data_IF_460677459093
#
_entry.id   IF_460677459093
#
_cell.length_a   1.000
_cell.length_b   1.000
_cell.length_c   1.000
_cell.angle_alpha   90.00
_cell.angle_beta   90.00
_cell.angle_gamma   90.00
#
_symmetry.space_group_name_H-M   'P 1'
#
loop_
_entity.id
_entity.type
_entity.pdbx_description
1 polymer ?
#
# COMPACT_ATOMS: atom_id res chain seq x y z
N UNK A 1 16.19 11.34 11.36
CA UNK A 1 15.84 10.03 12.41
C UNK A 1 14.97 9.47 10.89
N UNK A 2 14.96 7.97 12.29
CA UNK A 2 14.18 6.71 11.42
C UNK A 2 13.22 6.48 12.68
N UNK A 3 12.20 6.65 11.63
CA UNK A 3 10.72 6.13 12.65
C UNK A 3 10.49 4.23 12.52
N UNK A 4 10.20 3.63 13.53
CA UNK A 4 9.44 2.31 13.72
C UNK A 4 8.69 2.34 14.73
N UNK A 5 8.05 1.02 14.69
CA UNK A 5 7.25 0.75 15.94
C UNK A 5 8.40 0.02 16.97
N UNK A 6 7.92 -0.30 18.20
CA UNK A 6 9.06 -1.17 18.56
C UNK A 6 9.52 -2.70 18.39
N UNK A 7 8.34 -3.64 17.96
CA UNK A 7 8.66 -4.96 17.41
C UNK A 7 9.32 -4.75 15.83
N UNK A 8 9.49 -3.72 15.09
CA UNK A 8 10.39 -3.29 13.70
C UNK A 8 11.75 -3.19 14.29
N UNK A 9 11.49 -2.37 15.14
CA UNK A 9 13.19 -1.58 16.01
C UNK A 9 13.80 -2.56 16.46
N UNK A 10 13.10 -3.82 17.61
CA UNK A 10 13.90 -4.34 17.68
C UNK A 10 14.21 -5.78 16.74
N UNK A 11 13.70 -6.01 15.32
CA UNK A 11 13.87 -6.98 14.52
C UNK A 11 14.78 -6.30 14.04
N UNK A 12 15.02 -5.05 13.43
CA UNK A 12 16.06 -4.65 12.70
C UNK A 12 17.44 -4.22 13.29
N UNK A 13 17.89 -4.04 14.49
CA UNK A 13 18.61 -4.10 15.71
C UNK A 13 19.88 -5.32 14.85
N UNK A 14 19.66 -6.60 14.99
CA UNK A 14 20.46 -7.07 14.84
C UNK A 14 21.22 -7.44 13.33
N UNK A 15 20.45 -6.58 12.00
CA UNK A 15 20.91 -6.27 10.92
C UNK A 15 21.12 -4.87 10.64
N UNK A 16 21.10 -3.42 11.21
CA UNK A 16 21.32 -2.81 10.85
C UNK A 16 22.25 -2.28 12.51
N UNK A 17 22.81 -2.90 12.93
CA UNK A 17 23.50 -2.26 13.84
C UNK A 17 23.28 -1.06 14.97
N UNK A 18 24.20 -0.30 15.92
CA UNK A 18 23.51 0.69 16.76
C UNK A 18 23.49 2.17 15.70
N UNK A 19 22.23 2.55 16.04
CA UNK A 19 21.74 4.21 15.69
C UNK A 19 22.21 5.09 16.84
N UNK A 20 22.82 6.42 16.59
CA UNK A 20 22.79 7.27 17.45
C UNK A 20 21.35 7.79 18.15
N UNK A 21 21.18 7.53 19.07
CA UNK A 21 19.60 7.78 19.79
C UNK A 21 19.38 8.59 19.22
N UNK A 22 19.72 9.70 18.88
CA UNK A 22 18.98 10.76 18.05
C UNK A 22 18.48 10.94 17.08
N UNK A 23 18.89 9.80 16.60
CA UNK A 23 18.10 9.16 15.12
C UNK A 23 16.85 8.20 15.03
N UNK A 24 17.18 7.43 16.50
CA UNK A 24 15.78 6.80 16.50
C UNK A 24 14.50 6.89 17.04
N UNK A 25 13.55 6.81 16.51
CA UNK A 25 12.21 7.51 16.82
C UNK A 25 11.20 6.14 16.96
N UNK A 26 10.53 6.11 17.72
CA UNK A 26 9.53 4.64 18.31
C UNK A 26 8.19 5.33 18.21
N UNK A 27 7.29 4.91 17.19
CA UNK A 27 5.62 4.95 17.28
C UNK A 27 4.93 3.85 17.45
N UNK A 28 3.85 4.04 18.20
CA UNK A 28 2.94 3.07 18.60
C UNK A 28 2.06 2.92 17.23
N UNK A 29 1.54 1.59 16.71
CA UNK A 29 0.90 1.25 15.74
C UNK A 29 -0.98 1.54 16.22
N UNK A 30 -1.13 1.92 15.42
CA UNK A 30 -2.73 2.76 15.40
C UNK A 30 -2.97 4.29 16.10
N UNK A 31 -1.73 4.96 16.55
CA UNK A 31 -1.72 6.06 17.01
C UNK A 31 -0.77 7.02 16.12
N UNK A 32 -1.76 8.16 15.87
CA UNK A 32 -0.89 9.13 14.78
C UNK A 32 0.59 10.23 15.59
N UNK A 33 1.05 10.17 14.34
CA UNK A 33 2.65 11.07 15.20
C UNK A 33 2.49 12.53 14.15
N UNK A 34 3.26 13.12 14.57
CA UNK A 34 3.42 14.45 13.56
C UNK A 34 5.21 14.04 13.00
N UNK A 35 5.34 14.20 12.08
CA UNK A 35 6.80 14.86 11.34
C UNK A 35 6.47 16.13 10.33
N UNK A 36 6.88 17.54 10.43
CA UNK A 36 6.86 18.64 11.09
C UNK A 36 5.35 18.38 10.74
N UNK A 37 4.67 18.98 9.97
CA UNK A 37 3.04 19.58 9.91
C UNK A 37 2.34 18.59 8.92
N UNK A 38 2.83 17.68 8.96
CA UNK A 38 1.82 16.33 8.53
C UNK A 38 1.95 14.97 9.41
N UNK A 39 0.43 14.91 9.75
CA UNK A 39 0.31 13.99 10.57
C UNK A 39 0.39 12.22 10.30
N UNK A 40 1.16 11.34 10.31
CA UNK A 40 1.26 9.97 10.20
C UNK A 40 0.35 9.14 10.84
N UNK A 41 -0.21 8.52 10.56
CA UNK A 41 -1.38 7.65 11.15
C UNK A 41 -0.90 6.38 10.51
N UNK A 42 0.33 5.40 11.16
CA UNK A 42 0.14 4.41 11.03
C UNK A 42 -0.33 2.65 11.73
N UNK A 43 -1.09 1.94 10.56
CA UNK A 43 -2.32 0.84 10.59
C UNK A 43 -1.36 -0.46 10.21
N UNK A 44 -2.06 -1.50 11.39
CA UNK A 44 -1.23 -2.69 11.41
C UNK A 44 -2.12 -3.55 9.90
N UNK A 45 -1.62 -3.62 9.31
CA UNK A 45 -1.40 -4.59 8.03
C UNK A 45 -1.69 -6.17 7.61
N UNK A 46 -2.03 -7.04 7.31
CA UNK A 46 -1.35 -8.56 7.34
C UNK A 46 -0.96 -9.01 6.38
N UNK A 47 0.51 -9.29 7.29
CA UNK A 47 1.72 -9.68 6.81
C UNK A 47 2.58 -10.37 7.78
N UNK A 48 3.57 -11.73 7.17
CA UNK A 48 3.95 -12.18 8.26
C UNK A 48 5.49 -11.91 8.70
N UNK A 49 5.58 -10.12 8.91
CA UNK A 49 6.78 -9.87 9.81
C UNK A 49 6.34 -9.23 11.39
N UNK A 50 7.35 -8.76 11.75
CA UNK A 50 7.19 -8.40 13.11
C UNK A 50 6.05 -7.74 13.96
N UNK A 51 5.88 -6.37 13.08
CA UNK A 51 4.84 -5.90 13.48
C UNK A 51 4.28 -4.83 12.20
N UNK A 52 4.07 -5.36 10.82
CA UNK A 52 3.85 -5.03 10.31
C UNK A 52 2.57 -3.48 10.09
N UNK A 53 2.95 -2.35 8.64
CA UNK A 53 1.95 -1.31 8.99
C UNK A 53 2.26 -0.72 8.01
N UNK A 54 0.68 -0.38 7.54
CA UNK A 54 0.62 0.84 6.46
C UNK A 54 0.66 2.09 7.29
N UNK A 55 0.78 3.19 6.37
CA UNK A 55 0.12 4.59 6.64
C UNK A 55 -0.58 5.48 5.99
N UNK A 56 -0.53 6.68 6.56
CA UNK A 56 -1.84 7.24 6.28
C UNK A 56 -1.28 8.62 6.38
N UNK A 57 -1.03 9.71 5.62
CA UNK A 57 -0.50 11.01 5.84
C UNK A 57 -1.18 11.76 5.88
N UNK A 58 -1.78 12.66 6.34
CA UNK A 58 -2.59 14.41 6.23
C UNK A 58 -1.97 15.07 6.50
N UNK A 59 -1.93 15.86 5.43
CA UNK A 59 -1.54 17.46 5.26
C UNK A 59 -2.10 18.16 5.53
N UNK A 60 -1.73 19.75 6.57
CA UNK A 60 -2.52 20.67 7.38
C UNK A 60 -3.89 21.20 6.78
N UNK A 61 -3.58 20.56 5.14
CA UNK A 61 -4.20 21.15 3.79
C UNK A 61 -5.75 20.27 4.13
N UNK A 62 -5.90 19.21 4.59
CA UNK A 62 -6.87 17.92 4.34
C UNK A 62 -6.32 17.33 3.68
N UNK A 63 -5.45 17.47 2.88
CA UNK A 63 -4.99 16.29 1.84
C UNK A 63 -4.49 14.75 2.52
N UNK A 64 -4.56 14.00 2.00
CA UNK A 64 -4.59 12.38 2.42
C UNK A 64 -4.15 11.46 1.21
N UNK A 65 -2.64 11.10 1.80
CA UNK A 65 -2.39 9.85 1.41
C UNK A 65 -1.97 8.85 1.91
N UNK A 66 -2.28 7.48 1.04
CA UNK A 66 -2.37 6.53 1.76
C UNK A 66 -1.35 5.56 1.09
N UNK A 67 -0.17 5.13 1.73
CA UNK A 67 0.57 3.95 1.36
C UNK A 67 0.38 2.62 1.95
N UNK A 68 -0.05 1.26 1.59
CA UNK A 68 -0.23 -0.01 1.89
C UNK A 68 0.13 -1.06 0.59
N UNK A 69 1.43 -1.79 1.20
CA UNK A 69 1.84 -2.63 0.49
C UNK A 69 2.27 -3.69 1.61
N UNK A 70 3.01 -4.98 0.76
CA UNK A 70 2.56 -6.31 1.68
C UNK A 70 1.99 -6.04 2.56
N UNK A 71 0.36 -6.70 1.59
CA UNK A 71 -0.70 -7.05 1.77
C UNK A 71 -1.50 -8.28 1.86
N UNK A 72 -1.54 -9.84 2.53
CA UNK A 72 -1.86 -10.60 2.12
C UNK A 72 -3.48 -10.67 1.91
N UNK A 73 -4.51 -9.86 2.43
CA UNK A 73 -5.65 -9.67 2.02
C UNK A 73 -6.55 -8.28 2.69
N UNK A 74 -7.12 -8.08 1.84
CA UNK A 74 -8.23 -6.66 2.01
C UNK A 74 -8.90 -6.96 2.99
N UNK A 75 -9.46 -6.37 4.12
CA UNK A 75 -10.42 -6.35 5.15
C UNK A 75 -11.34 -5.00 5.44
N UNK A 76 -12.48 -4.67 5.81
CA UNK A 76 -12.83 -3.71 5.52
C UNK A 76 -11.97 -2.50 6.84
N UNK A 77 -11.63 -2.82 7.55
CA UNK A 77 -10.29 -1.95 8.46
C UNK A 77 -9.47 -1.22 7.67
N UNK A 78 -8.67 -2.24 6.63
CA UNK A 78 -7.94 -1.52 5.67
C UNK A 78 -8.59 -0.42 4.93
N UNK A 79 -9.69 -1.05 4.44
CA UNK A 79 -11.03 0.17 3.35
C UNK A 79 -10.90 1.38 4.19
N UNK A 80 -11.58 1.10 5.48
CA UNK A 80 -11.35 2.52 6.20
C UNK A 80 -10.05 3.14 6.47
N UNK A 81 -9.16 2.83 6.73
CA UNK A 81 -7.79 2.94 6.90
C UNK A 81 -7.58 3.94 5.61
N UNK A 82 -7.52 3.46 4.47
CA UNK A 82 -7.34 4.44 3.04
C UNK A 82 -8.60 4.92 2.57
N UNK A 83 -9.92 5.21 3.11
CA UNK A 83 -10.81 5.57 2.71
C UNK A 83 -10.56 7.28 2.84
N UNK A 84 -11.21 8.07 1.82
CA UNK A 84 -11.13 9.68 1.45
C UNK A 84 -9.42 9.76 0.89
N UNK A 85 -8.40 9.13 0.37
CA UNK A 85 -7.50 9.22 0.35
C UNK A 85 -7.36 10.21 -1.19
N UNK A 86 -6.55 10.93 -1.57
CA UNK A 86 -6.54 11.63 -2.34
C UNK A 86 -5.35 10.97 -3.67
N UNK A 87 -4.68 10.12 -3.37
CA UNK A 87 -3.76 9.25 -3.56
C UNK A 87 -3.26 8.20 -2.69
N UNK A 88 -3.43 6.81 -3.26
CA UNK A 88 -3.27 5.50 -2.70
C UNK A 88 -2.19 4.70 -3.68
N UNK A 89 -1.17 4.35 -2.96
CA UNK A 89 -0.32 3.65 -2.99
C UNK A 89 -0.78 2.07 -2.73
N UNK A 90 -1.12 1.12 -3.46
CA UNK A 90 -1.64 0.22 -2.97
C UNK A 90 -1.04 -1.12 -3.84
N UNK A 91 -0.64 -2.43 -2.95
CA UNK A 91 -0.18 -3.41 -3.64
C UNK A 91 -0.46 -4.08 -4.91
N UNK A 92 -0.19 -4.52 -5.66
CA UNK A 92 -1.05 -5.51 -6.87
C UNK A 92 0.56 -5.92 -7.30
N UNK A 93 0.55 -7.82 -6.40
CA UNK A 93 2.29 -8.08 -5.98
C UNK A 93 2.01 -8.84 -7.50
N UNK A 94 0.99 -9.73 -8.25
CA UNK A 94 1.33 -11.09 -8.84
C UNK A 94 -0.07 -11.42 -9.24
N UNK A 95 0.14 -12.08 -10.28
CA UNK A 95 -0.48 -12.55 -10.80
C UNK A 95 -0.63 -14.16 -10.57
N UNK A 96 -2.03 -14.68 -10.31
CA UNK A 96 -2.23 -15.99 -9.40
C UNK A 96 -1.45 -17.47 -10.20
N UNK A 97 -2.15 -17.05 -11.44
CA UNK A 97 -1.88 -18.58 -12.07
C UNK A 97 -0.22 -18.24 -12.84
N UNK A 98 0.44 -17.29 -12.61
CA UNK A 98 2.28 -17.13 -12.75
C UNK A 98 2.91 -17.81 -11.46
N UNK A 99 2.20 -17.32 -9.90
CA UNK A 99 2.68 -17.91 -9.14
C UNK A 99 2.64 -19.26 -8.91
N UNK A 100 1.36 -19.72 -9.65
CA UNK A 100 1.17 -21.29 -9.39
C UNK A 100 1.71 -22.36 -10.36
N UNK A 101 2.82 -21.41 -11.77
CA UNK A 101 3.06 -22.05 -12.58
C UNK A 101 5.04 -21.91 -12.47
N UNK A 102 5.26 -21.02 -11.60
CA UNK A 102 6.00 -20.76 -11.62
C UNK A 102 7.11 -21.69 -11.18
N UNK A 103 8.50 -21.29 -11.33
CA UNK A 103 9.60 -22.32 -10.77
C UNK A 103 9.70 -21.91 -9.33
N UNK A 104 9.29 -21.53 -7.93
CA UNK A 104 9.36 -20.99 -7.08
C UNK A 104 8.97 -22.28 -6.11
N UNK A 105 9.53 -22.47 -5.00
CA UNK A 105 9.26 -24.25 -4.45
C UNK A 105 7.86 -23.71 -3.73
N UNK A 106 7.53 -25.05 -3.29
CA UNK A 106 5.69 -24.87 -2.54
C UNK A 106 5.55 -24.52 -1.97
N UNK A 107 6.62 -24.45 -0.90
CA UNK A 107 6.41 -23.15 0.84
C UNK A 107 6.58 -21.65 -0.52
N UNK A 108 7.07 -21.15 -1.13
CA UNK A 108 6.98 -19.97 -1.44
C UNK A 108 5.57 -19.52 -1.61
N UNK A 109 5.39 -20.26 -2.54
CA UNK A 109 4.06 -20.49 -3.54
C UNK A 109 3.06 -19.94 -2.80
N UNK A 110 2.87 -21.16 -1.33
CA UNK A 110 2.00 -20.75 -0.48
C UNK A 110 2.12 -19.40 0.24
N UNK A 111 2.96 -19.58 0.67
CA UNK A 111 3.62 -17.87 1.49
C UNK A 111 3.01 -17.08 0.93
N UNK A 112 3.22 -16.43 -0.79
CA UNK A 112 2.84 -15.40 -1.42
C UNK A 112 1.41 -15.58 -1.40
N UNK A 113 0.90 -16.41 -1.49
CA UNK A 113 -0.49 -16.67 -1.91
C UNK A 113 -1.60 -16.67 -0.66
N UNK A 114 -0.69 -16.51 0.68
CA UNK A 114 -1.77 -16.81 1.65
C UNK A 114 -2.14 -15.38 2.27
N UNK A 115 -2.89 -15.36 3.08
CA UNK A 115 -3.80 -14.22 3.73
C UNK A 115 -2.41 -13.47 4.56
N UNK A 116 -1.10 -13.87 4.64
CA UNK A 116 -0.02 -13.02 5.13
C UNK A 116 0.95 -13.13 4.33
N UNK A 117 0.52 -13.48 2.89
CA UNK A 117 1.54 -12.78 2.03
C UNK A 117 1.53 -11.90 1.59
N UNK A 118 1.12 -11.72 -0.24
CA UNK A 118 0.86 -10.66 -0.82
C UNK A 118 -0.05 -10.57 -1.89
N UNK A 119 -1.23 -9.22 -1.63
CA UNK A 119 -2.23 -9.55 -2.54
C UNK A 119 -2.07 -9.49 -4.37
N UNK A 120 -3.06 -10.52 -4.29
CA UNK A 120 -2.83 -10.45 -6.36
C UNK A 120 -3.22 -9.23 -6.97
N UNK A 121 -3.08 -9.41 -8.16
CA UNK A 121 -3.45 -8.15 -9.35
C UNK A 121 -5.22 -8.14 -9.13
N UNK A 122 -5.97 -9.71 -9.07
CA UNK A 122 -7.18 -9.56 -9.01
C UNK A 122 -7.84 -9.29 -7.92
N UNK A 123 -6.81 -9.64 -6.39
CA UNK A 123 -7.38 -8.93 -5.14
C UNK A 123 -7.64 -7.62 -5.17
N UNK A 124 -6.31 -6.85 -5.79
CA UNK A 124 -6.07 -5.60 -5.78
C UNK A 124 -7.32 -4.76 -6.65
N UNK A 125 -8.03 -5.13 -7.73
CA UNK A 125 -9.09 -5.13 -8.52
C UNK A 125 -10.32 -5.06 -7.37
N UNK A 126 -10.21 -6.12 -7.12
CA UNK A 126 -11.71 -6.45 -5.80
C UNK A 126 -11.43 -4.97 -4.83
N UNK A 127 -10.46 -5.07 -4.68
CA UNK A 127 -10.29 -4.13 -3.14
C UNK A 127 -10.35 -2.49 -3.87
N UNK A 128 -10.07 -2.30 -4.65
CA UNK A 128 -10.21 -0.73 -5.65
C UNK A 128 -12.13 -0.47 -5.98
N UNK A 129 -12.96 -1.27 -5.70
CA UNK A 129 -13.83 -1.44 -6.43
C UNK A 129 -14.53 -0.78 -4.87
N UNK A 130 -14.56 -1.29 -3.81
CA UNK A 130 -14.51 -1.00 -2.68
C UNK A 130 -13.74 0.83 -1.82
N UNK A 131 -12.75 0.73 -2.16
CA UNK A 131 -12.00 1.88 -2.53
C UNK A 131 -12.41 2.87 -2.91
N UNK A 132 -12.62 2.56 -3.92
CA UNK A 132 -13.47 4.30 -4.80
C UNK A 132 -14.66 4.65 -4.49
N UNK A 133 -15.47 3.68 -3.63
CA UNK A 133 -16.94 3.61 -3.05
C UNK A 133 -16.49 4.83 -1.85
N UNK A 134 -15.34 4.36 -1.43
CA UNK A 134 -15.17 5.00 -0.10
C UNK A 134 -14.60 6.20 -0.22
N UNK A 135 -14.52 6.81 -1.09
CA UNK A 135 -13.76 7.92 -1.42
C UNK A 135 -12.63 8.03 -2.09
N UNK A 136 -11.66 7.28 -2.44
CA UNK A 136 -10.34 6.85 -3.03
C UNK A 136 -10.45 8.12 -4.59
N UNK A 137 -9.39 8.85 -4.42
CA UNK A 137 -8.89 9.69 -5.93
C UNK A 137 -8.86 9.18 -6.89
N UNK A 138 -7.47 8.48 -6.85
CA UNK A 138 -6.07 8.04 -7.92
C UNK A 138 -5.87 6.77 -6.89
N UNK A 139 -5.60 5.73 -7.51
CA UNK A 139 -4.82 4.75 -7.26
C UNK A 139 -3.50 4.41 -7.83
N UNK A 140 -2.26 4.33 -7.08
CA UNK A 140 -0.66 3.78 -7.90
C UNK A 140 -0.82 2.07 -7.25
N UNK A 141 -0.71 1.46 -8.83
CA UNK A 141 -0.56 -0.18 -7.76
C UNK A 141 1.39 0.29 -7.94
N UNK A 142 2.01 -0.46 -6.63
CA UNK A 142 2.94 -0.69 -6.57
C UNK A 142 3.52 -2.25 -6.07
N UNK A 143 4.65 -2.46 -5.63
CA UNK A 143 4.92 -3.63 -5.02
C UNK A 143 5.17 -4.85 -5.98
N UNK A 144 5.08 -4.81 -6.92
CA UNK A 144 4.87 -5.48 -8.08
C UNK A 144 5.91 -6.54 -8.13
N UNK A 145 5.76 -7.91 -8.34
CA UNK A 145 6.41 -8.91 -8.14
C UNK A 145 7.63 -8.53 -9.49
N UNK A 146 9.00 -9.40 -9.43
CA UNK A 146 9.50 -9.20 -10.45
C UNK A 146 9.15 -10.65 -11.36
N UNK A 147 9.28 -11.51 -11.03
CA UNK A 147 9.02 -12.78 -11.63
C UNK A 147 7.89 -12.87 -11.89
N UNK A 148 6.50 -12.55 -11.23
CA UNK A 148 5.32 -12.90 -11.16
C UNK A 148 4.36 -11.94 -11.89
N UNK A 149 5.16 -10.78 -11.96
CA UNK A 149 4.38 -9.52 -12.70
C UNK A 149 4.36 -8.56 -13.56
N UNK A 150 3.57 -8.10 -14.56
CA UNK A 150 4.52 -6.88 -15.08
C UNK A 150 3.29 -5.16 -14.44
N UNK A 151 3.85 -4.48 -15.08
CA UNK A 151 3.08 -2.94 -15.12
C UNK A 151 1.64 -2.90 -15.88
N UNK A 152 1.93 -3.79 -17.14
CA UNK A 152 0.79 -3.98 -17.73
C UNK A 152 0.15 -5.25 -17.35
N UNK A 153 0.33 -6.17 -17.11
CA UNK A 153 -0.93 -7.47 -16.22
C UNK A 153 -1.41 -6.49 -15.48
N UNK A 154 -0.76 -5.84 -14.26
CA UNK A 154 -1.34 -5.73 -13.49
C UNK A 154 -2.88 -4.51 -13.52
N UNK A 155 -2.17 -3.54 -14.21
CA UNK A 155 -3.11 -2.19 -15.06
C UNK A 155 -4.22 -3.08 -15.28
N UNK A 156 -3.74 -3.96 -16.47
CA UNK A 156 -5.35 -4.91 -17.32
C UNK A 156 -5.83 -5.74 -16.50
N UNK A 157 -5.49 -6.14 -15.62
CA UNK A 157 -6.15 -7.11 -14.22
C UNK A 157 -7.44 -6.41 -13.68
N UNK A 158 -6.77 -4.84 -12.98
CA UNK A 158 -7.49 -4.32 -11.67
C UNK A 158 -8.84 -3.29 -12.59
N UNK A 159 -7.98 -2.34 -14.20
CA UNK A 159 -8.63 -1.92 -14.91
C UNK A 159 -10.00 -2.72 -15.39
N UNK A 160 -10.09 -3.83 -16.00
CA UNK A 160 -11.02 -4.85 -15.70
C UNK A 160 -12.11 -4.99 -15.10
N UNK A 161 -11.61 -5.48 -13.92
CA UNK A 161 -12.30 -5.75 -12.49
C UNK A 161 -13.23 -4.06 -12.29
N UNK A 162 -12.38 -2.94 -12.69
CA UNK A 162 -12.89 -1.90 -11.68
C UNK A 162 -13.95 -1.53 -13.39
N UNK A 163 -13.87 -1.87 -14.78
CA UNK A 163 -14.79 -1.66 -15.67
C UNK A 163 -15.88 -2.66 -15.23
N UNK A 164 -15.64 -3.53 -14.70
CA UNK A 164 -16.96 -4.88 -15.02
C UNK A 164 -17.81 -4.24 -13.82
N UNK A 165 -17.41 -2.96 -12.58
CA UNK A 165 -18.21 -2.44 -11.71
C UNK A 165 -18.63 -1.05 -11.62
N UNK A 166 -18.32 -0.80 -13.56
CA UNK A 166 -18.84 0.38 -13.75
C UNK A 166 -17.88 1.99 -13.78
N UNK A 167 -16.56 1.21 -12.92
CA UNK A 167 -15.92 2.28 -12.06
C UNK A 167 -14.81 2.83 -13.28
N UNK A 168 -14.22 4.01 -13.48
CA UNK A 168 -13.07 4.63 -14.48
C UNK A 168 -12.01 5.48 -13.67
N UNK A 169 -11.87 4.83 -12.55
CA UNK A 169 -10.42 5.59 -11.68
C UNK A 169 -9.47 6.23 -12.79
N UNK A 170 -9.08 7.36 -11.93
CA UNK A 170 -7.37 7.33 -12.03
C UNK A 170 -6.60 6.46 -11.63
N UNK A 171 -5.42 5.71 -12.55
CA UNK A 171 -5.12 4.23 -12.11
C UNK A 171 -3.45 4.68 -13.29
N UNK A 172 -2.64 4.14 -12.45
CA UNK A 172 -1.38 3.97 -12.78
C UNK A 172 -0.39 2.97 -11.87
N UNK A 173 0.20 2.44 -12.69
CA UNK A 173 1.66 1.49 -11.83
C UNK A 173 2.83 2.42 -11.54
N UNK A 174 3.17 2.34 -10.46
CA UNK A 174 4.88 2.70 -10.07
C UNK A 174 5.85 1.98 -10.74
N UNK A 175 6.97 2.18 -11.23
CA UNK A 175 7.89 1.72 -12.03
C UNK A 175 8.75 0.48 -10.55
N UNK A 176 8.94 -0.33 -11.11
CA UNK A 176 10.34 -0.97 -9.97
C UNK A 176 11.18 -0.30 -9.89
N UNK A 177 11.99 -0.43 -11.00
CA UNK A 177 13.84 0.27 -10.72
C UNK A 177 14.13 1.40 -11.34
N UNK A 178 13.00 2.68 -11.56
CA UNK A 178 13.28 3.40 -11.93
C UNK A 178 12.42 4.39 -11.27
N UNK A 179 12.32 6.06 -11.04
CA UNK A 179 11.95 6.82 -10.35
C UNK A 179 10.79 7.16 -11.52
N UNK A 180 9.03 7.20 -10.50
CA UNK A 180 8.06 6.94 -11.04
C UNK A 180 8.40 8.66 -11.70
N UNK A 181 6.53 8.98 -12.40
CA UNK A 181 6.46 10.28 -12.39
C UNK A 181 5.86 10.96 -10.96
N UNK A 182 5.97 12.44 -11.31
CA UNK A 182 5.72 13.09 -9.52
C UNK A 182 3.70 13.04 -10.07
N UNK A 183 3.30 12.60 -8.80
CA UNK A 183 2.10 12.86 -8.56
C UNK A 183 1.47 14.02 -7.82
N UNK A 184 1.18 14.61 -8.52
CA UNK A 184 0.20 15.94 -7.43
C UNK A 184 -0.94 15.91 -7.06
N UNK A 185 -1.25 16.21 -5.95
CA UNK A 185 -2.32 16.72 -5.25
C UNK A 185 -3.32 18.22 -4.95
N UNK A 186 -4.38 18.35 -6.59
CA UNK A 186 -4.50 19.60 -6.76
C UNK A 186 -5.98 19.85 -5.71
N UNK A 187 -5.53 21.29 -5.00
CA UNK A 187 -7.01 21.69 -4.43
C UNK A 187 -8.07 21.33 -5.63
N UNK A 188 -9.57 21.11 -4.89
CA UNK A 188 -10.55 21.17 -5.69
C UNK A 188 -10.68 22.55 -5.34
N UNK A 189 -11.18 23.44 -6.44
CA UNK A 189 -11.52 24.72 -6.30
C UNK A 189 -13.30 23.84 -5.63
N UNK A 190 -13.54 24.92 -4.44
CA UNK A 190 -14.90 25.23 -3.61
C UNK A 190 -15.56 25.46 -4.44
N UNK A 191 -16.28 25.17 -5.19
CA UNK A 191 -17.86 25.70 -5.76
C UNK A 191 -18.58 25.94 -4.43
N UNK A 192 -18.43 27.37 -3.82
CA UNK A 192 -19.33 28.10 -3.18
C UNK A 192 -20.65 27.99 -3.75
N UNK A 193 -21.44 27.49 -3.85
CA UNK A 193 -23.40 27.21 -3.67
C UNK A 193 -23.81 28.63 -2.97
#
# INVERSE_FOLDING_TARGET
>A
PVYANAATWQAMEPLIGELPPTCVRVFESGRDFFIGGVSVLPFCIPHDAAEPVGYSFLGGDGKKITVMTDIGHMDSRLISCAAGSDILLIESNHDEELVSSCRYPYPTKRRILSDVGHLSNAGCGRALCGLYSSGVRRAILGHLSRDNNTPAMALNAVSAALSAAGLAPALSAAPRDVTGPCHTVVRRAVCRK
#
